data_IF_422866154786
#
_entry.id   IF_422866154786
#
_cell.length_a   1.000
_cell.length_b   1.000
_cell.length_c   1.000
_cell.angle_alpha   90.00
_cell.angle_beta   90.00
_cell.angle_gamma   90.00
#
_symmetry.space_group_name_H-M   'P 1'
#
loop_
_entity.id
_entity.type
_entity.pdbx_description
1 polymer ?
#
# COMPACT_ATOMS: atom_id res chain seq x y z
N UNK A 1 5.89 53.53 3.66
CA UNK A 1 5.83 51.26 4.04
C UNK A 1 4.98 51.03 4.11
N UNK A 2 4.33 50.72 2.89
CA UNK A 2 3.00 49.85 3.20
C UNK A 2 3.34 48.55 3.90
N UNK A 3 2.73 47.52 4.79
CA UNK A 3 2.69 45.90 5.00
C UNK A 3 2.39 45.35 4.44
N UNK A 4 3.06 44.62 3.17
CA UNK A 4 2.41 43.49 2.35
C UNK A 4 2.08 42.59 3.39
N UNK A 5 0.96 42.97 3.47
CA UNK A 5 -0.17 41.47 4.12
C UNK A 5 -0.10 40.61 2.96
N UNK A 6 0.52 39.30 3.30
CA UNK A 6 1.28 37.87 3.02
C UNK A 6 -0.07 37.16 3.50
N UNK A 7 -1.30 37.58 3.05
CA UNK A 7 -2.77 36.57 3.45
C UNK A 7 -2.32 35.58 2.07
N UNK A 8 -1.73 34.54 2.39
CA UNK A 8 -2.08 33.15 1.58
C UNK A 8 -3.56 32.61 1.91
N UNK A 9 -4.60 33.01 1.25
CA UNK A 9 -5.89 32.55 1.14
C UNK A 9 -5.14 30.85 1.81
N UNK A 10 -5.49 30.31 2.70
CA UNK A 10 -5.50 29.21 2.54
C UNK A 10 -6.92 28.22 1.89
N UNK A 11 -6.02 27.65 0.83
CA UNK A 11 -6.90 26.79 -0.36
C UNK A 11 -7.58 25.71 0.98
N UNK A 12 -8.88 26.03 0.58
CA UNK A 12 -10.62 25.56 1.32
C UNK A 12 -9.82 23.50 0.50
N UNK A 13 -10.01 23.10 1.88
CA UNK A 13 -9.93 21.28 1.45
C UNK A 13 -10.54 21.27 0.76
N UNK A 14 -10.84 20.90 -0.50
CA UNK A 14 -11.38 19.97 -1.16
C UNK A 14 -11.12 18.42 -1.00
N UNK A 15 -12.51 17.69 -1.10
CA UNK A 15 -12.11 16.16 -1.37
C UNK A 15 -11.78 16.15 -2.18
N UNK A 16 -10.89 14.74 -3.05
CA UNK A 16 -10.54 14.48 -3.79
C UNK A 16 -11.34 13.78 -5.21
N UNK A 17 -11.55 14.28 -6.58
CA UNK A 17 -12.47 13.86 -6.94
C UNK A 17 -12.87 12.12 -7.38
N UNK A 18 -12.01 11.61 -6.80
CA UNK A 18 -11.91 9.73 -6.45
C UNK A 18 -11.18 9.40 -5.43
N UNK A 19 -11.38 8.43 -5.19
CA UNK A 19 -11.07 7.68 -3.75
C UNK A 19 -10.30 6.60 -4.10
N UNK A 20 -9.11 6.33 -3.52
CA UNK A 20 -8.46 4.74 -4.17
C UNK A 20 -8.18 4.18 -2.60
N UNK A 21 -8.36 2.89 -2.88
CA UNK A 21 -8.12 2.07 -1.30
C UNK A 21 -6.76 2.73 -0.93
N UNK A 22 -5.89 2.83 -1.35
CA UNK A 22 -4.90 3.57 -0.25
C UNK A 22 -4.66 4.63 0.17
N UNK A 23 -5.62 5.48 -0.36
CA UNK A 23 -6.27 7.61 0.01
C UNK A 23 -7.41 6.91 0.98
N UNK A 24 -8.34 6.11 1.09
CA UNK A 24 -9.02 5.81 1.97
C UNK A 24 -8.21 5.03 3.40
N UNK A 25 -7.49 4.07 3.11
CA UNK A 25 -6.68 3.70 4.29
C UNK A 25 -5.46 4.91 4.90
N UNK A 26 -5.18 5.68 3.85
CA UNK A 26 -4.63 6.96 4.30
C UNK A 26 -5.20 7.90 5.62
N UNK A 27 -6.54 7.88 5.23
CA UNK A 27 -7.35 8.81 6.45
C UNK A 27 -7.59 7.79 7.07
N UNK A 28 -7.93 6.76 7.12
CA UNK A 28 -8.50 5.80 8.49
C UNK A 28 -7.14 5.88 9.19
N UNK A 29 -5.76 5.38 8.84
CA UNK A 29 -5.17 5.86 9.17
C UNK A 29 -4.46 7.03 9.92
N UNK A 30 -4.70 8.21 9.26
CA UNK A 30 -4.08 9.09 10.21
C UNK A 30 -4.91 10.29 9.30
N UNK A 31 -6.33 11.44 9.91
CA UNK A 31 -6.35 12.52 8.60
C UNK A 31 -5.60 13.14 8.55
N UNK A 32 -4.51 13.79 9.71
CA UNK A 32 -3.21 14.47 9.03
C UNK A 32 -2.42 14.16 7.91
N UNK A 33 -2.52 12.77 8.66
CA UNK A 33 -1.44 12.33 7.35
C UNK A 33 -1.65 12.90 5.77
N UNK A 34 -3.17 12.44 5.87
CA UNK A 34 -4.17 12.10 4.65
C UNK A 34 -4.16 14.00 4.09
N UNK A 35 -4.60 15.21 4.90
CA UNK A 35 -4.31 16.16 4.99
C UNK A 35 -3.06 16.97 3.71
N UNK A 36 -2.07 16.82 4.83
CA UNK A 36 -0.83 16.65 4.20
C UNK A 36 -0.39 16.28 2.64
N UNK A 37 -0.76 14.92 2.60
CA UNK A 37 -0.53 14.50 1.24
C UNK A 37 -1.49 14.58 0.53
N UNK A 38 -2.66 14.93 0.23
CA UNK A 38 -3.57 15.46 -0.58
C UNK A 38 -4.22 16.71 -1.04
N UNK A 39 -4.41 17.07 0.16
CA UNK A 39 -4.79 18.31 0.45
C UNK A 39 -3.86 19.27 -0.09
N UNK A 40 -2.79 19.55 0.55
CA UNK A 40 -1.07 20.11 0.77
C UNK A 40 -0.42 19.97 -0.17
N UNK A 41 -0.65 18.40 -1.18
CA UNK A 41 -0.05 17.81 -1.69
C UNK A 41 1.81 17.90 -1.44
N UNK A 42 2.23 17.79 -0.28
CA UNK A 42 3.24 17.27 0.21
C UNK A 42 4.05 16.36 -0.36
N UNK A 43 5.24 16.20 -0.76
CA UNK A 43 6.20 14.67 -1.24
C UNK A 43 5.77 14.09 -0.23
N UNK A 44 5.57 13.11 -0.37
CA UNK A 44 5.61 11.49 0.19
C UNK A 44 6.38 10.51 -0.32
N UNK A 45 7.57 11.22 -0.40
CA UNK A 45 8.61 9.90 -0.99
C UNK A 45 8.83 8.43 -0.19
N UNK A 46 8.50 7.56 -0.84
CA UNK A 46 8.18 6.13 -0.99
C UNK A 46 9.87 5.71 -0.43
N UNK A 47 9.85 4.84 1.00
CA UNK A 47 10.79 4.12 1.63
C UNK A 47 11.31 3.24 0.78
N UNK A 48 13.11 2.86 0.98
CA UNK A 48 13.58 1.45 0.11
C UNK A 48 12.22 0.55 -0.19
N UNK A 49 11.15 -0.25 0.94
CA UNK A 49 10.44 -1.44 0.52
C UNK A 49 9.46 -1.11 0.22
N UNK A 50 9.00 0.58 -0.63
CA UNK A 50 7.86 0.63 -1.08
C UNK A 50 8.54 0.86 -2.62
N UNK A 51 9.61 1.05 -3.40
CA UNK A 51 10.53 0.97 -4.24
C UNK A 51 10.70 -0.09 -4.93
N UNK A 52 11.40 -1.31 -3.50
CA UNK A 52 11.54 -2.34 -4.40
C UNK A 52 9.96 -3.66 -4.46
N UNK A 53 9.34 -3.29 -3.82
CA UNK A 53 7.60 -3.93 -4.20
C UNK A 53 7.11 -3.24 -5.26
N UNK A 54 6.93 -1.56 -5.75
CA UNK A 54 6.86 -1.09 -7.00
C UNK A 54 7.71 -2.08 -8.46
N UNK A 55 9.35 -2.00 -8.21
CA UNK A 55 9.41 -3.02 -9.18
C UNK A 55 9.29 -4.41 -9.18
N UNK A 56 9.23 -5.54 -8.19
CA UNK A 56 8.51 -6.26 -8.37
C UNK A 56 6.79 -6.20 -8.98
N UNK A 57 5.98 -5.87 -9.05
CA UNK A 57 4.72 -5.51 -9.19
C UNK A 57 5.27 -5.40 -10.46
N UNK A 58 6.28 -4.10 -11.22
CA UNK A 58 6.36 -4.41 -13.05
C UNK A 58 6.82 -5.50 -13.15
N UNK A 59 8.06 -5.88 -12.72
CA UNK A 59 8.18 -6.94 -13.20
C UNK A 59 7.19 -7.95 -13.44
N UNK A 60 6.55 -8.54 -12.48
CA UNK A 60 5.28 -9.96 -12.32
C UNK A 60 4.47 -9.28 -13.35
N UNK A 61 3.94 -7.81 -13.33
CA UNK A 61 2.72 -7.50 -13.84
C UNK A 61 3.52 -8.32 -15.83
N UNK A 62 4.77 -7.35 -16.15
CA UNK A 62 5.17 -7.85 -17.69
C UNK A 62 5.42 -9.17 -17.67
N UNK A 63 5.47 -9.75 -16.94
CA UNK A 63 5.56 -11.75 -16.88
C UNK A 63 4.35 -11.72 -16.63
N UNK A 64 3.09 -11.60 -16.31
CA UNK A 64 1.82 -12.43 -16.51
C UNK A 64 1.18 -11.87 -17.67
N UNK A 65 1.76 -10.03 -18.73
CA UNK A 65 1.33 -10.51 -20.15
C UNK A 65 2.13 -11.36 -21.19
N UNK A 66 3.09 -12.15 -20.68
CA UNK A 66 3.57 -12.58 -21.69
C UNK A 66 2.50 -14.43 -21.97
N UNK A 67 3.10 -14.82 -23.11
CA UNK A 67 2.00 -16.32 -23.43
C UNK A 67 2.90 -17.47 -21.95
N UNK A 68 1.42 -17.96 -21.72
CA UNK A 68 1.60 -18.57 -20.71
C UNK A 68 3.34 -19.51 -20.77
N UNK A 69 3.13 -20.06 -21.23
CA UNK A 69 4.56 -21.17 -21.95
C UNK A 69 6.01 -20.48 -21.53
N UNK A 70 6.01 -19.00 -21.68
CA UNK A 70 7.09 -18.26 -21.42
C UNK A 70 7.56 -17.76 -19.86
N UNK A 71 6.10 -18.38 -19.25
CA UNK A 71 6.18 -17.24 -18.21
C UNK A 71 7.24 -18.10 -17.15
N UNK A 72 8.50 -17.90 -17.11
CA UNK A 72 9.78 -18.46 -16.63
C UNK A 72 10.89 -17.75 -15.80
N UNK A 73 11.31 -17.95 -14.92
CA UNK A 73 12.32 -17.40 -14.13
C UNK A 73 13.21 -17.02 -14.55
N UNK A 74 13.76 -17.72 -15.54
CA UNK A 74 14.50 -16.73 -16.81
C UNK A 74 14.38 -15.04 -17.41
N UNK A 75 12.95 -15.40 -18.09
CA UNK A 75 12.44 -14.57 -18.36
C UNK A 75 12.12 -13.18 -17.29
N UNK A 76 11.63 -13.66 -16.57
CA UNK A 76 11.47 -13.00 -15.22
C UNK A 76 12.85 -12.56 -14.80
N UNK A 77 14.23 -12.74 -14.99
CA UNK A 77 14.85 -12.33 -14.97
C UNK A 77 15.69 -11.11 -16.22
N UNK A 78 15.02 -11.21 -17.53
CA UNK A 78 15.35 -10.61 -18.46
C UNK A 78 14.53 -9.38 -18.50
N UNK A 79 13.50 -9.33 -17.65
CA UNK A 79 12.37 -8.21 -17.67
C UNK A 79 13.46 -7.41 -16.69
N UNK A 80 13.46 -8.21 -15.37
CA UNK A 80 14.04 -7.49 -13.94
C UNK A 80 15.80 -6.29 -14.80
N UNK A 81 16.19 -6.97 -15.52
CA UNK A 81 17.56 -6.70 -16.26
C UNK A 81 16.91 -5.18 -17.21
N UNK A 82 15.54 -5.54 -18.11
CA UNK A 82 15.31 -4.59 -18.76
C UNK A 82 14.46 -3.34 -18.11
N UNK A 83 14.28 -3.48 -17.28
CA UNK A 83 13.49 -2.20 -16.05
C UNK A 83 14.45 -1.77 -15.40
N UNK A 84 15.06 -2.07 -15.04
CA UNK A 84 16.39 -1.55 -14.34
C UNK A 84 16.61 -0.58 -14.61
N UNK A 85 17.04 0.09 -15.56
CA UNK A 85 17.85 1.38 -16.07
C UNK A 85 16.77 2.34 -15.59
N UNK A 86 15.05 2.43 -15.67
CA UNK A 86 14.14 3.04 -15.91
C UNK A 86 14.23 3.71 -13.98
N UNK A 87 14.29 2.35 -12.98
CA UNK A 87 14.35 2.79 -11.24
C UNK A 87 15.49 3.50 -10.90
N UNK A 88 16.45 2.92 -11.95
CA UNK A 88 18.13 3.83 -11.53
C UNK A 88 18.12 5.49 -11.69
N UNK A 89 17.23 5.77 -12.79
CA UNK A 89 17.25 6.90 -13.06
C UNK A 89 16.29 7.61 -12.40
N UNK A 90 15.13 7.00 -11.53
CA UNK A 90 13.79 7.41 -10.99
C UNK A 90 14.38 8.79 -9.88
N UNK A 91 14.11 9.86 -9.76
CA UNK A 91 14.31 10.58 -8.55
C UNK A 91 14.34 9.76 -6.91
N UNK A 92 13.26 8.97 -6.69
CA UNK A 92 12.70 8.56 -5.58
C UNK A 92 13.47 7.61 -5.45
N UNK A 93 14.10 6.50 -6.13
CA UNK A 93 15.26 5.44 -5.83
C UNK A 93 16.50 6.33 -5.81
N UNK A 94 17.24 7.27 -6.34
CA UNK A 94 17.97 8.36 -6.30
C UNK A 94 17.82 8.86 -4.73
N UNK A 95 16.71 9.79 -4.61
CA UNK A 95 16.84 10.35 -2.95
C UNK A 95 17.26 9.15 -1.78
N UNK A 96 16.89 8.01 -2.55
CA UNK A 96 17.69 6.96 -1.12
C UNK A 96 19.18 7.34 -1.16
N UNK A 97 20.08 7.49 -2.05
CA UNK A 97 21.59 8.21 -1.94
C UNK A 97 22.38 6.58 -1.55
N UNK A 98 22.01 5.24 -2.26
CA UNK A 98 22.14 3.81 -2.65
C UNK A 98 23.66 4.20 -2.88
N UNK A 99 24.87 3.57 -2.72
CA UNK A 99 26.06 2.96 -3.04
C UNK A 99 25.94 1.97 -3.67
N UNK A 100 26.88 1.55 -4.46
CA UNK A 100 27.11 0.42 -5.52
C UNK A 100 26.37 -1.23 -4.80
N UNK A 101 26.88 -1.11 -3.43
CA UNK A 101 26.19 -2.06 -2.63
C UNK A 101 25.24 -1.79 -2.12
N UNK A 102 24.84 -0.91 -1.93
CA UNK A 102 23.17 -0.55 -1.44
C UNK A 102 22.35 -0.64 -2.48
N UNK A 103 22.56 -0.81 -3.48
CA UNK A 103 22.11 -1.12 -4.88
C UNK A 103 21.83 -2.62 -5.17
N UNK A 104 23.00 -3.01 -4.85
CA UNK A 104 23.22 -4.52 -5.25
C UNK A 104 21.67 -5.28 -4.43
N UNK A 105 21.90 -4.48 -2.97
CA UNK A 105 21.24 -5.23 -1.76
C UNK A 105 19.57 -4.76 -2.25
N UNK A 106 19.35 -3.49 -2.16
CA UNK A 106 18.03 -3.22 -3.40
C UNK A 106 17.56 -4.57 -4.15
N UNK A 107 18.39 -4.12 -5.73
CA UNK A 107 17.72 -5.54 -6.23
C UNK A 107 17.79 -6.66 -6.04
N UNK A 108 18.68 -7.35 -5.20
CA UNK A 108 18.45 -8.86 -4.89
C UNK A 108 17.21 -8.72 -3.38
N UNK A 109 16.86 -7.88 -2.72
CA UNK A 109 15.67 -7.55 -2.35
C UNK A 109 14.67 -7.75 -3.00
N UNK A 110 14.46 -6.82 -4.44
CA UNK A 110 12.93 -6.80 -4.93
C UNK A 110 13.21 -8.48 -6.16
N UNK A 111 14.04 -9.07 -6.54
CA UNK A 111 14.63 -10.44 -6.80
C UNK A 111 14.17 -11.12 -5.88
N UNK A 112 14.07 -11.35 -4.31
CA UNK A 112 13.34 -12.58 -3.97
C UNK A 112 12.11 -12.09 -3.57
N UNK A 113 11.06 -10.70 -4.00
CA UNK A 113 9.81 -10.69 -4.18
C UNK A 113 9.55 -11.42 -5.12
N UNK A 114 10.02 -11.11 -6.34
CA UNK A 114 10.04 -11.77 -7.95
C UNK A 114 9.62 -12.83 -7.74
N UNK A 115 10.74 -13.70 -7.28
CA UNK A 115 11.00 -15.14 -7.39
C UNK A 115 10.35 -15.76 -6.56
N UNK A 116 9.40 -15.38 -5.35
CA UNK A 116 8.61 -15.57 -4.28
C UNK A 116 7.17 -15.97 -4.90
N UNK A 117 6.64 -15.70 -6.35
CA UNK A 117 6.05 -15.73 -6.82
C UNK A 117 5.88 -17.59 -6.95
N UNK A 118 6.91 -18.30 -7.07
CA UNK A 118 7.15 -19.68 -8.03
C UNK A 118 6.72 -20.50 -6.79
N UNK A 119 6.85 -19.87 -5.59
CA UNK A 119 6.40 -20.27 -4.22
C UNK A 119 4.80 -20.35 -3.96
N UNK A 120 3.83 -19.76 -4.78
CA UNK A 120 2.45 -19.73 -4.32
C UNK A 120 2.04 -20.03 -5.53
N UNK A 121 2.63 -20.58 -6.63
CA UNK A 121 1.77 -20.54 -8.28
C UNK A 121 2.78 -21.38 -9.00
N UNK A 122 2.07 -21.85 -10.33
CA UNK A 122 2.74 -21.77 -11.67
C UNK A 122 2.02 -20.77 -12.29
N UNK A 123 2.90 -19.44 -12.38
CA UNK A 123 2.82 -18.83 -13.53
C UNK A 123 2.32 -19.03 -14.60
N UNK A 124 2.60 -20.39 -15.25
CA UNK A 124 2.21 -20.80 -16.28
C UNK A 124 0.94 -21.64 -16.41
N UNK A 125 0.50 -21.82 -15.52
CA UNK A 125 -0.75 -22.59 -15.25
C UNK A 125 -2.00 -21.40 -14.61
N UNK A 126 -1.81 -20.06 -14.93
CA UNK A 126 -2.79 -19.19 -14.31
C UNK A 126 -2.94 -18.30 -15.65
N UNK A 127 -4.55 -18.76 -16.05
CA UNK A 127 -5.26 -17.40 -16.54
C UNK A 127 -5.49 -16.18 -16.45
N UNK A 128 -4.64 -15.21 -16.89
CA UNK A 128 -4.74 -13.78 -16.96
C UNK A 128 -5.51 -13.50 -17.90
N UNK A 129 -6.71 -12.55 -16.64
CA UNK A 129 -7.77 -11.78 -17.88
C UNK A 129 -6.94 -10.54 -18.33
N UNK A 130 -6.68 -9.98 -16.88
CA UNK A 130 -6.09 -8.47 -17.92
C UNK A 130 -5.22 -8.40 -16.12
N UNK A 131 -3.69 -7.54 -16.40
CA UNK A 131 -2.67 -6.67 -15.45
C UNK A 131 -2.89 -5.19 -15.24
N UNK A 132 -2.36 -5.26 -14.11
CA UNK A 132 -2.55 -3.29 -14.14
C UNK A 132 -4.12 -2.93 -14.53
N UNK A 133 -5.24 -3.79 -14.23
CA UNK A 133 -6.69 -3.25 -14.32
C UNK A 133 -7.10 -2.34 -14.20
N UNK A 134 -7.30 -0.53 -14.44
CA UNK A 134 -7.49 0.29 -13.93
C UNK A 134 -9.12 0.59 -14.06
N UNK A 135 -9.70 0.44 -12.79
CA UNK A 135 -11.12 0.59 -12.19
C UNK A 135 -11.40 1.54 -11.65
N UNK A 136 -12.88 2.24 -12.31
CA UNK A 136 -13.69 3.06 -12.10
C UNK A 136 -15.35 2.73 -11.53
N UNK A 137 -15.21 2.68 -10.54
CA UNK A 137 -16.65 2.71 -9.98
C UNK A 137 -17.46 4.00 -8.95
N UNK A 138 -19.08 3.86 -8.62
CA UNK A 138 -19.72 4.60 -7.88
C UNK A 138 -19.96 3.76 -6.72
N UNK A 139 -19.31 3.45 -5.43
CA UNK A 139 -19.24 2.40 -4.85
C UNK A 139 -20.19 2.93 -3.90
N UNK A 140 -21.43 2.66 -3.10
CA UNK A 140 -22.35 2.97 -2.25
C UNK A 140 -22.07 4.69 -2.14
N UNK A 141 -22.05 5.19 -3.57
CA UNK A 141 -22.34 7.27 -3.28
C UNK A 141 -20.54 7.58 -3.24
N UNK A 142 -19.77 6.59 -3.39
CA UNK A 142 -18.27 7.01 -3.47
C UNK A 142 -17.64 6.71 -4.64
N UNK A 143 -17.36 7.65 -5.28
CA UNK A 143 -16.72 7.63 -6.57
C UNK A 143 -15.00 7.43 -6.28
N UNK A 144 -15.20 6.18 -7.09
CA UNK A 144 -13.81 5.18 -6.59
C UNK A 144 -13.22 4.63 -7.94
N UNK A 145 -11.90 4.74 -7.80
CA UNK A 145 -10.21 4.59 -8.74
C UNK A 145 -9.82 3.69 -7.94
N UNK A 146 -10.00 2.64 -8.77
CA UNK A 146 -8.48 1.22 -8.20
C UNK A 146 -7.75 0.66 -9.40
N UNK A 147 -6.43 0.37 -9.41
CA UNK A 147 -5.60 -0.27 -10.23
C UNK A 147 -5.63 -1.60 -9.92
N UNK A 148 -6.41 -2.87 -10.25
CA UNK A 148 -5.74 -4.46 -9.38
C UNK A 148 -4.81 -4.61 -10.77
N UNK A 149 -3.64 -5.50 -9.60
CA UNK A 149 -2.59 -5.97 -10.03
C UNK A 149 -2.63 -6.83 -10.75
N UNK A 150 -3.83 -7.94 -10.68
CA UNK A 150 -4.37 -8.84 -11.77
C UNK A 150 -5.59 -9.18 -11.52
N UNK A 151 -6.06 -9.83 -12.70
CA UNK A 151 -7.51 -10.40 -12.60
C UNK A 151 -7.45 -11.80 -13.33
N UNK A 152 -7.35 -12.68 -12.82
CA UNK A 152 -7.27 -13.94 -13.36
C UNK A 152 -8.60 -14.82 -13.94
N UNK A 153 -8.73 -15.66 -14.28
CA UNK A 153 -10.04 -16.38 -14.92
C UNK A 153 -9.79 -17.80 -14.11
N UNK A 154 -10.66 -18.23 -13.88
CA UNK A 154 -10.65 -19.63 -12.61
C UNK A 154 -11.90 -19.96 -13.38
N UNK A 155 -12.10 -21.50 -13.27
CA UNK A 155 -13.29 -22.06 -13.68
C UNK A 155 -14.52 -21.73 -13.22
N UNK A 156 -14.68 -21.18 -12.06
CA UNK A 156 -15.49 -20.95 -11.36
C UNK A 156 -15.96 -19.42 -11.73
N UNK A 157 -15.04 -18.72 -12.24
CA UNK A 157 -15.24 -17.16 -12.37
C UNK A 157 -13.88 -16.57 -12.03
N UNK A 158 -14.25 -14.92 -11.92
CA UNK A 158 -12.99 -13.88 -12.37
C UNK A 158 -12.33 -14.25 -10.27
N UNK A 159 -11.17 -13.62 -10.41
CA UNK A 159 -10.03 -13.75 -9.36
C UNK A 159 -9.59 -12.90 -9.22
N UNK A 160 -9.93 -11.66 -8.26
CA UNK A 160 -9.38 -10.91 -8.02
C UNK A 160 -7.86 -10.78 -7.35
N UNK A 161 -6.70 -10.22 -8.06
CA UNK A 161 -5.08 -10.87 -6.96
C UNK A 161 -4.56 -9.68 -6.99
N UNK A 162 -3.87 -9.25 -5.74
CA UNK A 162 -2.60 -8.03 -5.75
C UNK A 162 -2.16 -8.91 -4.78
N UNK A 163 -0.54 -8.31 -5.31
CA UNK A 163 0.54 -8.89 -4.67
C UNK A 163 1.27 -7.87 -3.66
N UNK A 164 1.45 -8.88 -2.63
CA UNK A 164 2.57 -7.72 -1.41
C UNK A 164 3.43 -8.48 -1.49
N UNK A 165 4.77 -7.50 -1.51
CA UNK A 165 5.94 -7.77 -0.84
C UNK A 165 6.37 -7.55 0.29
N UNK A 166 5.70 -7.14 1.30
CA UNK A 166 5.75 -7.23 2.84
C UNK A 166 5.22 -8.21 3.29
N UNK A 167 5.27 -8.15 4.48
CA UNK A 167 4.70 -9.47 5.85
C UNK A 167 3.53 -9.74 5.55
N UNK A 168 2.92 -11.26 5.81
CA UNK A 168 1.80 -11.56 6.01
C UNK A 168 1.52 -11.44 7.24
N UNK A 169 0.14 -10.98 6.90
CA UNK A 169 -0.83 -10.44 8.43
C UNK A 169 -1.40 -11.92 9.15
N UNK A 170 -0.43 -11.23 10.79
CA UNK A 170 -1.47 -12.78 11.21
C UNK A 170 -2.89 -12.72 11.39
N UNK A 171 -3.45 -14.03 12.10
CA UNK A 171 -4.76 -13.76 11.90
C UNK A 171 -5.66 -13.16 12.03
N UNK A 172 -5.49 -11.95 12.94
CA UNK A 172 -6.28 -11.35 13.88
C UNK A 172 -6.22 -10.35 12.46
N UNK A 173 -5.16 -9.94 11.99
CA UNK A 173 -5.10 -8.88 10.94
C UNK A 173 -5.77 -8.68 9.75
N UNK A 174 -6.00 -10.56 9.42
CA UNK A 174 -6.33 -10.89 8.26
C UNK A 174 -7.31 -9.86 6.98
N UNK A 175 -8.46 -9.76 8.09
CA UNK A 175 -9.86 -9.61 7.34
C UNK A 175 -9.53 -8.18 7.06
N UNK A 176 -9.21 -6.91 7.74
CA UNK A 176 -8.60 -5.83 7.45
C UNK A 176 -8.22 -5.51 6.53
N UNK A 177 -6.79 -6.28 5.93
CA UNK A 177 -6.32 -6.38 4.67
C UNK A 177 -7.02 -6.89 3.39
N UNK A 178 -8.11 -7.82 3.36
CA UNK A 178 -8.61 -8.14 2.31
C UNK A 178 -9.98 -7.12 1.96
N UNK A 179 -9.93 -6.38 2.41
CA UNK A 179 -11.26 -4.78 2.60
C UNK A 179 -10.58 -5.13 1.12
N UNK A 180 -9.22 -3.78 0.50
CA UNK A 180 -8.70 -3.38 -0.55
C UNK A 180 -9.28 -4.54 -1.66
N UNK A 181 -8.84 -5.70 -1.75
CA UNK A 181 -8.90 -6.52 -2.68
C UNK A 181 -10.90 -6.85 -2.65
N UNK A 182 -11.58 -6.84 -1.93
CA UNK A 182 -13.08 -6.57 -1.74
C UNK A 182 -13.52 -5.20 -2.78
N UNK A 183 -13.10 -4.45 -2.19
CA UNK A 183 -12.99 -3.17 -2.86
C UNK A 183 -13.50 -3.07 -4.74
N UNK A 184 -11.69 -3.89 -4.63
CA UNK A 184 -11.85 -4.12 -5.82
C UNK A 184 -12.73 -4.99 -7.00
N UNK A 185 -13.06 -6.31 -6.17
CA UNK A 185 -14.26 -7.03 -6.86
C UNK A 185 -15.30 -6.18 -6.86
N UNK A 186 -15.58 -5.46 -5.72
CA UNK A 186 -16.98 -4.54 -5.91
C UNK A 186 -16.68 -3.68 -7.28
N UNK A 187 -16.09 -2.72 -7.58
CA UNK A 187 -15.44 -2.01 -8.49
C UNK A 187 -15.48 -2.77 -10.52
N UNK A 188 -14.61 -3.69 -10.09
CA UNK A 188 -15.21 -5.06 -11.13
C UNK A 188 -16.25 -5.33 -11.34
N UNK A 189 -17.00 -5.76 -10.96
CA UNK A 189 -18.39 -6.19 -10.65
C UNK A 189 -19.48 -4.75 -11.34
N UNK A 190 -19.18 -4.10 -10.76
CA UNK A 190 -19.76 -2.50 -11.47
C UNK A 190 -19.27 -2.04 -13.14
N UNK A 191 -18.53 -2.25 -13.23
CA UNK A 191 -17.33 -2.05 -14.12
C UNK A 191 -17.83 -3.31 -15.45
N UNK A 192 -17.89 -4.32 -15.30
CA UNK A 192 -18.49 -5.00 -16.24
C UNK A 192 -19.80 -6.35 -16.14
N UNK A 193 -20.33 -5.86 -14.68
CA UNK A 193 -21.31 -6.48 -14.22
C UNK A 193 -21.14 -8.01 -13.83
N UNK A 194 -19.95 -8.69 -14.16
CA UNK A 194 -19.82 -9.70 -13.17
C UNK A 194 -18.42 -9.59 -11.86
N UNK A 195 -19.76 -10.16 -10.83
CA UNK A 195 -18.91 -10.56 -9.88
C UNK A 195 -18.01 -11.49 -9.93
N UNK A 196 -16.62 -10.75 -9.47
CA UNK A 196 -15.35 -11.96 -9.01
C UNK A 196 -15.69 -12.73 -8.00
N UNK A 197 -15.25 -14.28 -8.03
CA UNK A 197 -15.86 -15.45 -7.22
C UNK A 197 -14.77 -15.43 -5.73
N UNK A 198 -13.28 -15.07 -6.28
CA UNK A 198 -12.89 -14.88 -5.05
C UNK A 198 -12.00 -13.34 -5.37
N UNK A 199 -11.33 -13.10 -4.15
CA UNK A 199 -10.53 -12.35 -4.41
C UNK A 199 -8.93 -12.67 -2.84
N UNK A 200 -7.53 -12.06 -3.54
CA UNK A 200 -6.83 -12.77 -2.64
C UNK A 200 -5.75 -11.62 -2.85
N UNK A 201 -4.64 -11.81 -1.50
CA UNK A 201 -3.22 -11.47 -1.73
C UNK A 201 -2.85 -12.22 -1.17
N UNK A 202 -1.65 -12.06 -2.45
CA UNK A 202 -0.36 -12.97 -2.72
C UNK A 202 0.62 -12.35 -2.02
N UNK A 203 1.01 -13.00 -1.11
CA UNK A 203 2.51 -12.48 -0.16
C UNK A 203 3.16 -13.04 -0.85
N UNK A 204 3.72 -12.22 -1.77
CA UNK A 204 5.32 -13.04 -2.39
C UNK A 204 6.58 -14.20 -1.55
N UNK A 205 6.39 -15.22 -1.93
CA UNK A 205 7.44 -15.91 -0.67
C UNK A 205 7.12 -16.11 0.50
N UNK A 206 5.72 -16.13 1.03
CA UNK A 206 4.94 -16.64 1.82
C UNK A 206 3.79 -17.40 1.73
N UNK A 207 2.53 -16.97 1.32
CA UNK A 207 1.53 -17.67 1.91
C UNK A 207 0.38 -16.87 0.43
N UNK A 208 -0.28 -17.20 -0.15
CA UNK A 208 -1.47 -16.64 -0.40
C UNK A 208 -2.85 -16.41 0.64
N UNK A 209 -3.08 -15.38 0.81
CA UNK A 209 -4.16 -14.96 2.06
C UNK A 209 -5.40 -14.18 0.77
N UNK A 210 -6.77 -15.31 0.91
CA UNK A 210 -7.95 -15.14 0.11
C UNK A 210 -9.17 -15.27 0.99
N UNK A 211 -9.96 -14.61 0.13
CA UNK A 211 -11.40 -15.10 0.79
C UNK A 211 -12.72 -15.12 -0.39
N UNK A 212 -13.81 -16.01 -0.07
CA UNK A 212 -14.70 -16.07 -1.39
C UNK A 212 -15.28 -14.57 -1.32
N UNK A 213 -16.03 -14.00 -2.21
CA UNK A 213 -16.61 -13.19 -2.57
C UNK A 213 -18.01 -13.79 -2.22
N UNK A 214 -18.77 -12.26 -1.52
CA UNK A 214 -20.27 -12.65 -1.26
C UNK A 214 -20.99 -11.37 -1.56
N UNK A 215 -22.36 -11.15 -1.78
CA UNK A 215 -23.04 -10.18 -1.26
C UNK A 215 -22.40 -9.22 -0.19
N UNK A 216 -22.40 -10.10 0.72
CA UNK A 216 -22.64 -9.92 1.97
C UNK A 216 -21.40 -8.75 2.31
N UNK A 217 -20.15 -9.63 1.83
CA UNK A 217 -18.94 -9.09 2.02
C UNK A 217 -18.40 -7.70 1.27
N UNK A 218 -19.07 -7.80 -0.10
CA UNK A 218 -19.04 -7.09 -0.79
C UNK A 218 -19.68 -5.40 -0.18
N UNK A 219 -20.71 -5.60 0.22
CA UNK A 219 -21.72 -4.59 0.89
C UNK A 219 -21.31 -3.90 2.51
N UNK A 220 -20.24 -4.81 3.03
CA UNK A 220 -19.54 -4.50 4.50
C UNK A 220 -18.74 -3.62 3.92
N UNK A 221 -17.62 -4.36 3.02
CA UNK A 221 -16.48 -2.86 2.65
C UNK A 221 -16.88 -1.87 1.60
N UNK A 222 -17.95 -1.78 0.92
CA UNK A 222 -18.43 -0.21 0.61
C UNK A 222 -19.41 0.42 1.93
N UNK A 223 -20.13 -0.42 2.47
CA UNK A 223 -20.20 0.84 3.39
C UNK A 223 -19.39 1.48 4.30
N UNK A 224 -18.52 0.95 4.88
CA UNK A 224 -17.29 0.94 5.51
C UNK A 224 -16.40 2.29 4.80
N UNK A 225 -16.31 1.80 3.23
CA UNK A 225 -15.56 2.99 2.13
C UNK A 225 -16.74 4.18 2.50
N UNK A 226 -18.20 4.16 2.32
CA UNK A 226 -18.92 5.46 2.11
C UNK A 226 -18.71 5.82 3.61
N UNK A 227 -18.76 5.49 4.77
CA UNK A 227 -18.30 5.78 5.93
C UNK A 227 -16.72 6.86 6.39
N UNK A 228 -16.35 6.18 5.48
CA UNK A 228 -14.99 6.66 5.25
C UNK A 228 -15.05 7.93 4.11
N UNK A 229 -15.33 8.24 3.24
CA UNK A 229 -16.19 9.29 2.59
C UNK A 229 -16.60 10.06 3.11
N UNK A 230 -17.90 10.18 3.67
CA UNK A 230 -18.62 11.01 4.53
C UNK A 230 -17.78 11.64 5.70
N UNK A 231 -16.46 10.79 6.26
CA UNK A 231 -15.89 11.53 6.73
C UNK A 231 -14.55 12.13 6.04
N UNK A 232 -14.31 12.07 5.50
CA UNK A 232 -13.76 12.58 4.38
C UNK A 232 -13.99 14.30 3.91
N UNK A 233 -15.53 14.11 3.59
CA UNK A 233 -16.03 15.30 3.09
C UNK A 233 -15.92 15.98 4.44
N UNK A 234 -16.56 15.20 5.56
CA UNK A 234 -17.04 16.56 6.91
C UNK A 234 -15.09 17.09 7.18
N UNK A 235 -14.74 16.16 7.24
CA UNK A 235 -12.86 17.00 7.53
C UNK A 235 -12.72 18.00 6.57
N UNK A 236 -13.05 17.75 5.37
CA UNK A 236 -12.57 19.01 4.24
C UNK A 236 -13.55 20.36 4.63
N UNK A 237 -14.84 20.19 4.99
CA UNK A 237 -15.76 20.97 5.11
C UNK A 237 -15.56 21.73 6.06
N UNK A 238 -14.80 21.33 7.49
CA UNK A 238 -14.55 21.62 8.77
C UNK A 238 -12.96 22.15 8.60
N UNK A 239 -12.27 22.36 7.66
CA UNK A 239 -11.09 21.87 7.91
C UNK A 239 -10.24 20.86 9.33
N UNK A 240 -11.22 20.14 9.41
CA UNK A 240 -10.69 19.69 10.97
C UNK A 240 -9.51 17.95 10.43
N UNK A 241 -8.25 17.99 10.52
CA UNK A 241 -7.93 16.63 10.12
C UNK A 241 -7.02 16.02 11.78
N UNK A 242 -7.83 15.60 12.65
CA UNK A 242 -7.02 15.31 13.92
C UNK A 242 -5.97 14.17 13.61
N UNK A 243 -4.98 14.44 14.04
CA UNK A 243 -3.89 13.37 13.92
C UNK A 243 -4.17 12.15 15.33
N UNK A 244 -4.07 11.05 14.04
CA UNK A 244 -4.19 9.80 14.96
C UNK A 244 -2.86 9.22 15.66
N UNK A 245 -2.16 9.11 16.78
CA UNK A 245 -0.78 9.29 17.12
C UNK A 245 -0.99 7.32 17.20
N UNK A 246 -0.13 6.96 17.22
CA UNK A 246 0.73 5.88 17.35
C UNK A 246 1.91 5.25 17.00
N UNK A 247 2.31 3.85 16.90
CA UNK A 247 3.82 3.67 16.34
C UNK A 247 3.54 3.88 14.61
N UNK A 248 2.80 4.45 14.34
CA UNK A 248 3.03 4.29 12.71
C UNK A 248 3.66 5.73 12.39
N UNK A 249 3.98 7.22 13.45
CA UNK A 249 4.23 8.18 13.27
C UNK A 249 5.83 8.58 13.51
N UNK A 250 6.85 6.70 13.97
CA UNK A 250 7.88 7.11 13.71
C UNK A 250 7.90 7.15 12.28
N UNK A 251 6.94 6.10 10.99
CA UNK A 251 7.23 6.16 9.41
C UNK A 251 6.32 7.25 8.93
N UNK A 252 5.77 8.01 9.55
CA UNK A 252 5.46 9.09 9.02
C UNK A 252 6.18 9.94 8.26
N UNK A 253 6.04 10.20 7.05
CA UNK A 253 7.06 11.20 6.58
C UNK A 253 7.14 12.65 6.52
N UNK A 254 5.68 13.35 7.16
CA UNK A 254 5.55 14.60 7.78
C UNK A 254 5.91 14.67 9.35
N UNK A 255 6.21 13.79 10.13
CA UNK A 255 6.41 13.99 11.75
C UNK A 255 6.86 14.90 12.32
N UNK A 256 7.87 15.56 11.52
CA UNK A 256 8.50 16.87 11.62
C UNK A 256 7.24 18.29 11.35
N UNK A 257 6.27 17.91 11.13
CA UNK A 257 5.12 18.82 10.72
C UNK A 257 4.34 18.77 11.91
N UNK A 258 3.96 17.95 12.58
CA UNK A 258 3.19 17.06 13.38
C UNK A 258 3.45 17.25 14.70
N UNK A 259 3.21 18.16 15.62
CA UNK A 259 3.62 18.33 17.06
C UNK A 259 3.03 16.90 17.52
N UNK A 260 1.95 16.68 17.27
CA UNK A 260 1.28 15.33 18.23
C UNK A 260 2.36 13.89 17.70
N UNK A 261 2.45 14.02 16.82
CA UNK A 261 3.58 13.16 15.86
C UNK A 261 5.41 12.63 15.86
N UNK A 262 5.61 14.25 16.59
CA UNK A 262 6.81 14.47 16.97
C UNK A 262 7.30 14.04 18.61
N UNK A 263 5.60 14.70 19.33
CA UNK A 263 5.40 14.09 20.46
C UNK A 263 5.78 12.48 21.05
N UNK A 264 4.64 12.04 20.23
CA UNK A 264 4.34 10.12 20.32
C UNK A 264 5.92 9.61 19.78
N UNK A 265 6.36 10.35 18.87
CA UNK A 265 8.00 9.52 18.68
C UNK A 265 9.12 9.56 19.97
N UNK A 266 8.98 10.66 20.50
CA UNK A 266 10.04 10.82 21.26
C UNK A 266 9.63 10.39 22.91
N UNK A 267 8.29 10.32 23.12
CA UNK A 267 7.46 9.57 24.16
C UNK A 267 7.65 7.88 24.05
N UNK A 268 7.59 7.49 22.57
CA UNK A 268 8.17 5.92 22.52
C UNK A 268 9.48 5.71 22.29
N UNK A 269 10.65 6.58 21.92
CA UNK A 269 11.67 6.26 22.22
C UNK A 269 12.38 6.42 23.75
N UNK A 270 11.64 6.97 24.32
CA UNK A 270 12.39 7.35 25.91
C UNK A 270 11.74 5.83 26.32
N UNK A 271 10.72 5.48 26.28
CA UNK A 271 10.39 4.02 26.71
C UNK A 271 11.29 2.99 26.26
N UNK A 272 11.48 3.06 24.99
CA UNK A 272 12.70 2.31 24.38
C UNK A 272 13.74 2.01 25.02
N UNK A 273 14.24 3.59 25.52
CA UNK A 273 15.48 3.81 26.41
C UNK A 273 15.54 3.38 27.83
N UNK A 274 14.00 3.38 28.42
CA UNK A 274 14.13 2.70 29.48
C UNK A 274 14.06 1.15 30.17
N UNK A 275 13.41 0.83 29.03
CA UNK A 275 13.14 -1.15 28.79
C UNK A 275 14.99 -1.67 28.20
N UNK A 276 15.57 -0.47 27.24
CA UNK A 276 16.78 -1.21 27.24
C UNK A 276 17.82 -1.15 28.70
N UNK A 277 17.92 -0.13 29.37
CA UNK A 277 18.63 0.39 30.75
C UNK A 277 17.59 -0.78 31.87
N UNK A 278 16.36 -1.06 32.10
CA UNK A 278 16.37 -2.48 32.46
C UNK A 278 16.51 -3.48 32.36
N UNK A 279 16.64 -4.00 31.07
CA UNK A 279 17.42 -5.46 30.58
C UNK A 279 19.00 -5.38 31.14
N UNK A 280 20.03 -4.11 30.79
CA UNK A 280 21.16 -4.77 31.35
C UNK A 280 21.59 -4.08 32.39
N UNK A 281 20.45 -3.45 33.84
CA UNK A 281 20.62 -3.22 35.19
C UNK A 281 20.35 -5.19 36.06
N UNK A 282 20.20 -5.83 35.08
CA UNK A 282 19.79 -7.04 35.77
C UNK A 282 20.90 -8.28 35.37
N UNK A 283 21.74 -7.70 35.07
CA UNK A 283 22.85 -8.77 35.23
C UNK A 283 23.83 -8.80 35.94
N UNK A 284 24.07 -8.04 37.31
CA UNK A 284 24.42 -8.24 38.76
C UNK A 284 23.65 -9.11 40.05
N UNK A 285 23.96 -10.38 39.41
CA UNK A 285 23.45 -11.69 39.95
C UNK A 285 24.97 -11.47 41.11
N UNK A 286 24.94 -11.48 42.74
CA UNK A 286 25.82 -11.42 43.60
C UNK A 286 26.14 -13.25 43.25
N UNK A 287 27.43 -13.05 42.91
CA UNK A 287 27.86 -14.45 43.54
C UNK A 287 28.41 -14.64 44.87
N UNK A 288 27.32 -15.29 45.82
CA UNK A 288 27.70 -15.41 47.02
C UNK A 288 28.15 -16.83 47.44
#
# INVERSE_FOLDING_TARGET
MDPVSDSSERAVPTPPRRLSPSGAGTFEQCPRRWRLRYVERLPDPPGEAALAGSFAHRVLELLMQRDPHERTVEIAKAIARAEWPGVEADPDFRALGFDETGSKHFRWKAWQAIEGLWALEDPKAVDVRATEHDVEADLGGVPFRGIVDRLDEEGDGLVVTDYKSGKAPSARFRRGRLDQVLLYAAAVEQATGEMPVHARLLYLGQRPVGIKVTREEIDSVVDKLAGTWAAINTACDTDEFDPRTGPLCGWCPYVDRCPEGTKEVAKRQAKKDADVAAMRGGDEWVVS
#
